data_IF_038341553862
#
_entry.id   IF_038341553862
#
_cell.length_a   1.000
_cell.length_b   1.000
_cell.length_c   1.000
_cell.angle_alpha   90.00
_cell.angle_beta   90.00
_cell.angle_gamma   90.00
#
_symmetry.space_group_name_H-M   'P 1'
#
loop_
_entity.id
_entity.type
_entity.pdbx_description
1 polymer ?
#
# COMPACT_ATOMS: atom_id res chain seq x y z
N UNK A 1 15.08 -25.64 -20.99
CA UNK A 1 14.33 -24.12 -20.94
C UNK A 1 13.52 -23.65 -19.73
N UNK A 2 13.57 -23.71 -18.73
CA UNK A 2 13.24 -23.23 -17.66
C UNK A 2 12.49 -21.94 -17.76
N UNK A 3 10.94 -22.35 -18.28
CA UNK A 3 10.24 -20.83 -18.07
C UNK A 3 10.61 -20.66 -16.63
N UNK A 4 11.11 -19.84 -16.50
CA UNK A 4 10.33 -18.74 -14.78
C UNK A 4 9.51 -18.72 -15.22
N UNK A 5 8.38 -19.43 -14.31
CA UNK A 5 7.03 -18.75 -13.83
C UNK A 5 7.24 -17.00 -13.40
N UNK A 6 6.44 -16.69 -14.27
CA UNK A 6 6.65 -15.26 -13.75
C UNK A 6 6.05 -14.91 -12.64
N UNK A 7 7.29 -14.09 -11.43
CA UNK A 7 7.44 -14.15 -10.61
C UNK A 7 5.78 -13.71 -10.39
N UNK A 8 5.16 -14.64 -9.54
CA UNK A 8 4.11 -13.97 -9.06
C UNK A 8 4.37 -12.89 -8.38
N UNK A 9 4.80 -11.91 -8.62
CA UNK A 9 5.15 -10.22 -8.00
C UNK A 9 4.03 -10.39 -6.89
N UNK A 10 4.72 -10.77 -5.88
CA UNK A 10 4.00 -11.23 -4.60
C UNK A 10 3.38 -9.62 -4.40
N UNK A 11 2.01 -9.38 -4.46
CA UNK A 11 1.51 -8.37 -4.82
C UNK A 11 1.20 -7.24 -3.44
N UNK A 12 2.07 -6.72 -3.21
CA UNK A 12 2.41 -5.61 -1.90
C UNK A 12 1.59 -6.54 -0.92
N UNK A 13 1.82 -7.84 -1.21
CA UNK A 13 0.88 -8.79 -0.17
C UNK A 13 1.54 -8.95 1.10
N UNK A 14 1.14 -8.88 2.35
CA UNK A 14 0.90 -8.87 3.51
C UNK A 14 0.69 -7.90 4.56
N UNK A 15 1.62 -8.40 5.57
CA UNK A 15 1.40 -7.04 6.55
C UNK A 15 2.06 -6.00 6.80
N UNK A 16 2.32 -4.83 6.63
CA UNK A 16 3.24 -3.70 6.66
C UNK A 16 3.19 -2.71 7.88
N UNK A 17 4.12 -2.74 8.28
CA UNK A 17 4.41 -1.03 9.45
C UNK A 17 4.22 0.13 8.59
N UNK A 18 3.25 1.01 8.60
CA UNK A 18 3.55 2.28 7.71
C UNK A 18 3.89 3.13 9.04
N UNK A 19 4.97 4.09 8.89
CA UNK A 19 5.55 4.91 9.06
C UNK A 19 5.54 6.72 8.68
N UNK A 20 5.14 7.52 9.18
CA UNK A 20 5.01 8.86 8.71
C UNK A 20 5.31 10.06 9.33
N UNK A 21 5.98 11.03 9.26
CA UNK A 21 5.89 12.37 10.34
C UNK A 21 4.55 12.86 10.68
N UNK A 22 3.36 12.69 9.77
CA UNK A 22 2.13 12.95 10.52
C UNK A 22 1.32 11.84 10.85
N UNK A 23 2.18 11.15 11.59
CA UNK A 23 1.40 9.53 12.09
C UNK A 23 1.97 9.83 13.73
N UNK A 24 0.62 9.79 14.40
CA UNK A 24 1.13 9.97 15.77
C UNK A 24 1.98 8.56 16.21
N UNK A 25 3.11 9.23 17.16
CA UNK A 25 3.89 8.47 17.91
C UNK A 25 3.27 6.80 18.42
N UNK A 26 3.68 5.39 17.43
CA UNK A 26 2.79 4.31 17.53
C UNK A 26 2.67 3.97 15.96
N UNK A 27 2.84 4.54 14.56
CA UNK A 27 2.93 3.81 13.84
C UNK A 27 1.34 2.85 13.37
N UNK A 28 0.62 2.78 12.03
CA UNK A 28 -0.52 2.16 11.99
C UNK A 28 -0.29 0.88 10.73
N UNK A 29 -0.90 -0.32 11.28
CA UNK A 29 -0.38 -1.75 10.27
C UNK A 29 -1.20 -1.86 9.07
N UNK A 30 -0.58 -1.89 8.31
CA UNK A 30 -2.06 -2.48 7.03
C UNK A 30 -1.24 -3.32 6.93
N UNK A 31 -2.46 -4.28 6.30
CA UNK A 31 -2.44 -5.76 5.76
C UNK A 31 -3.05 -5.75 4.24
N UNK A 32 -1.89 -5.89 3.50
CA UNK A 32 -2.43 -5.73 2.36
C UNK A 32 -3.17 -7.37 1.69
N UNK A 33 -4.11 -7.52 1.07
CA UNK A 33 -4.91 -8.59 0.87
C UNK A 33 -5.35 -8.15 -1.00
N UNK A 34 -4.49 -9.25 -1.64
CA UNK A 34 -4.83 -9.30 -2.99
C UNK A 34 -6.18 -9.38 -2.92
N UNK A 35 -7.03 -8.55 -3.90
CA UNK A 35 -7.63 -8.57 -4.82
C UNK A 35 -8.33 -9.16 -6.12
N UNK A 36 -7.37 -8.85 -7.26
CA UNK A 36 -7.36 -9.53 -8.00
C UNK A 36 -5.53 -9.06 -8.45
N UNK A 37 -4.88 -9.47 -10.15
CA UNK A 37 -4.38 -8.76 -10.34
C UNK A 37 -3.50 -7.77 -10.11
N UNK A 38 -4.34 -6.67 -10.37
CA UNK A 38 -4.00 -5.15 -10.26
C UNK A 38 -4.53 -4.56 -9.24
N UNK A 39 -5.10 -5.09 -8.17
CA UNK A 39 -5.64 -4.80 -7.01
C UNK A 39 -5.48 -5.61 -5.63
N UNK A 40 -5.36 -4.74 -4.56
CA UNK A 40 -4.70 -5.17 -3.33
C UNK A 40 -5.71 -4.60 -2.51
N UNK A 41 -6.68 -4.72 -1.32
CA UNK A 41 -7.32 -4.11 -0.15
C UNK A 41 -6.68 -4.28 1.12
N UNK A 42 -6.85 -2.91 1.06
CA UNK A 42 -6.07 -2.70 2.76
C UNK A 42 -7.01 -3.05 3.98
N UNK A 43 -6.05 -3.68 4.96
CA UNK A 43 -7.05 -4.19 6.08
C UNK A 43 -8.22 -5.01 5.39
N UNK A 44 -8.01 -6.07 4.62
CA UNK A 44 -9.35 -6.94 3.88
C UNK A 44 -9.96 -6.06 3.55
N UNK A 45 -10.34 -4.85 2.68
CA UNK A 45 -11.04 -3.72 2.44
C UNK A 45 -11.64 -2.69 3.61
N UNK A 46 -11.34 -2.67 5.09
CA UNK A 46 -11.89 -2.12 6.27
C UNK A 46 -11.25 -0.50 5.74
N UNK A 47 -9.79 -0.51 5.05
CA UNK A 47 -9.28 0.65 5.01
C UNK A 47 -9.42 0.89 3.25
N UNK A 48 -10.24 0.51 2.42
CA UNK A 48 -9.97 0.88 0.93
C UNK A 48 -9.36 -0.22 0.22
N UNK A 49 -9.31 0.23 -1.07
CA UNK A 49 -8.37 -0.83 -2.48
C UNK A 49 -7.21 0.04 -2.73
N UNK A 50 -6.56 -0.30 -2.88
CA UNK A 50 -5.66 0.39 -4.25
C UNK A 50 -5.39 -0.56 -5.42
N UNK A 51 -4.70 0.19 -6.34
CA UNK A 51 -5.15 -0.48 -7.67
C UNK A 51 -3.80 -0.40 -8.35
N UNK A 52 -3.00 -1.51 -8.94
CA UNK A 52 -1.64 -0.97 -9.93
C UNK A 52 -1.74 -0.20 -11.13
N UNK A 53 -0.66 0.47 -10.75
CA UNK A 53 -0.49 1.20 -12.50
C UNK A 53 1.03 0.97 -12.65
N UNK A 54 1.22 -0.17 -13.33
CA UNK A 54 2.75 -0.23 -13.42
C UNK A 54 3.62 -0.44 -11.69
N UNK A 55 4.07 0.13 -11.57
CA UNK A 55 5.28 -0.18 -10.31
C UNK A 55 4.41 0.37 -9.18
N UNK A 56 3.48 1.42 -9.20
CA UNK A 56 2.91 2.07 -8.10
C UNK A 56 1.56 1.20 -8.16
N UNK A 57 0.97 1.31 -6.69
CA UNK A 57 -0.17 1.37 -6.19
C UNK A 57 -0.88 2.31 -5.86
N UNK A 58 -2.39 2.64 -6.07
CA UNK A 58 -2.87 4.01 -6.36
C UNK A 58 -4.24 3.98 -5.99
N UNK A 59 -4.66 4.46 -4.58
CA UNK A 59 -5.96 4.48 -4.65
C UNK A 59 -6.72 5.45 -3.72
N UNK A 60 -7.84 5.21 -3.12
CA UNK A 60 -8.84 6.65 -2.57
C UNK A 60 -8.82 5.34 -1.19
N UNK A 61 -8.90 5.69 0.02
CA UNK A 61 -9.32 4.94 1.70
C UNK A 61 -10.63 5.48 1.50
N UNK A 62 -11.19 4.27 2.59
CA UNK A 62 -12.37 4.73 2.69
C UNK A 62 -12.75 5.92 3.62
N UNK A 63 -11.43 6.55 4.06
CA UNK A 63 -11.56 8.09 4.88
C UNK A 63 -11.15 8.76 4.09
N UNK A 64 -10.98 8.79 2.75
CA UNK A 64 -11.24 9.52 1.44
C UNK A 64 -9.51 10.26 1.30
N UNK A 65 -8.82 9.58 1.78
CA UNK A 65 -7.55 9.98 1.78
C UNK A 65 -6.51 8.99 0.49
N UNK A 66 -5.94 9.89 -0.40
CA UNK A 66 -5.10 9.16 -1.65
C UNK A 66 -4.35 9.20 -1.06
N UNK A 67 -3.79 7.32 -1.24
CA UNK A 67 -2.40 6.98 -1.23
C UNK A 67 -1.86 6.62 -2.75
N UNK A 68 -1.03 6.64 -2.64
CA UNK A 68 0.32 6.30 -3.90
C UNK A 68 1.50 5.41 -2.70
N UNK A 69 1.83 4.03 -3.50
CA UNK A 69 2.49 3.54 -3.02
C UNK A 69 3.58 3.02 -3.93
N UNK A 70 5.14 2.99 -3.79
CA UNK A 70 5.95 2.18 -4.76
C UNK A 70 5.81 0.97 -4.56
N UNK A 71 5.89 0.21 -5.37
CA UNK A 71 6.43 -1.66 -4.77
C UNK A 71 7.52 -2.21 -4.82
N UNK A 72 8.66 -1.13 -5.35
CA UNK A 72 10.01 -1.74 -5.38
C UNK A 72 10.56 -0.80 -3.99
N UNK A 73 10.40 0.40 -3.80
CA UNK A 73 10.65 1.44 -2.59
C UNK A 73 10.09 1.19 -1.16
N UNK A 74 8.92 0.69 -1.56
CA UNK A 74 7.81 0.66 -0.64
C UNK A 74 7.46 1.91 0.33
N UNK A 75 8.19 2.96 -0.34
CA UNK A 75 7.84 4.51 0.47
C UNK A 75 6.18 4.48 -0.61
N UNK A 76 5.83 6.10 -0.18
CA UNK A 76 4.37 6.48 -0.65
C UNK A 76 4.30 7.93 0.09
N UNK A 77 3.41 8.22 -0.70
CA UNK A 77 2.16 9.43 -0.66
C UNK A 77 0.92 9.26 0.29
N UNK A 78 0.82 9.98 1.40
CA UNK A 78 -0.70 9.54 1.63
C UNK A 78 -1.64 11.06 2.25
N UNK A 79 -1.79 11.32 1.09
CA UNK A 79 -3.16 12.89 0.89
C UNK A 79 -4.50 12.65 1.44
N UNK A 80 -4.92 13.59 2.90
CA UNK A 80 -6.40 13.87 2.73
C UNK A 80 -6.53 14.85 2.23
N UNK A 81 -7.85 15.01 2.26
CA UNK A 81 -9.14 16.30 1.58
C UNK A 81 -8.59 17.61 2.73
N UNK A 82 -8.17 17.30 4.96
CA UNK A 82 -7.51 18.09 5.53
C UNK A 82 -6.67 18.06 5.73
N UNK A 83 -5.36 17.32 5.43
CA UNK A 83 -4.21 17.19 5.50
C UNK A 83 -2.88 17.34 4.26
N UNK A 84 -2.34 17.86 4.80
CA UNK A 84 -1.46 18.48 3.25
C UNK A 84 -0.63 16.72 3.31
N UNK A 85 0.08 16.47 1.69
CA UNK A 85 0.12 14.89 1.07
C UNK A 85 1.57 14.94 2.24
N UNK A 86 1.65 13.65 3.00
CA UNK A 86 2.70 13.63 3.75
C UNK A 86 3.82 12.04 3.04
N UNK A 87 4.36 12.23 2.86
CA UNK A 87 5.49 10.66 2.74
C UNK A 87 5.22 9.76 3.80
N UNK A 88 4.92 8.79 3.16
CA UNK A 88 4.96 7.28 4.15
C UNK A 88 5.91 6.16 3.76
N UNK A 89 6.02 5.58 5.12
CA UNK A 89 7.19 4.41 4.54
C UNK A 89 6.83 3.10 4.78
N UNK A 90 6.51 1.72 4.30
CA UNK A 90 5.87 0.64 4.41
C UNK A 90 7.15 -0.19 5.04
N UNK A 91 7.28 -0.89 5.89
CA UNK A 91 8.00 -2.08 6.36
C UNK A 91 7.33 -2.93 6.27
N UNK A 92 7.99 -4.02 6.00
CA UNK A 92 6.89 -5.25 6.14
C UNK A 92 7.57 -5.87 7.06
N UNK A 93 6.32 -6.57 8.00
CA UNK A 93 6.33 -6.76 9.58
C UNK A 93 5.91 -8.66 8.95
N UNK A 94 5.33 -8.98 8.46
CA UNK A 94 4.38 -10.43 8.22
C UNK A 94 4.28 -10.89 6.81
#
# INVERSE_FOLDING_TARGET
MAFAAPANADALGGTYSVQGDALQEGGFTWQFVSCGPDCVSVDGGANGQLTRKGSLWTGVTNAGCNTAIDENTLSGTYECPLLPAFPIQLTKIG
#
